data_IF_981466535102
#
_entry.id   IF_981466535102
#
_cell.length_a   1.000
_cell.length_b   1.000
_cell.length_c   1.000
_cell.angle_alpha   90.00
_cell.angle_beta   90.00
_cell.angle_gamma   90.00
#
_symmetry.space_group_name_H-M   'P 1'
#
loop_
_entity.id
_entity.type
_entity.pdbx_description
1 polymer ?
#
# COMPACT_ATOMS: atom_id res chain seq x y z
N UNK A 1 -4.40 -6.34 -15.09
CA UNK A 1 -5.77 -6.50 -14.42
C UNK A 1 -6.04 -5.01 -13.99
N UNK A 2 -7.21 -5.03 -13.32
CA UNK A 2 -8.05 -3.52 -13.24
C UNK A 2 -7.12 -2.68 -11.80
N UNK A 3 -6.60 -1.59 -12.54
CA UNK A 3 -5.72 -0.41 -11.28
C UNK A 3 -6.41 -0.46 -10.24
N UNK A 4 -7.84 -0.54 -10.03
CA UNK A 4 -8.90 -0.59 -8.55
C UNK A 4 -8.36 -1.38 -7.79
N UNK A 5 -7.80 -2.68 -8.44
CA UNK A 5 -7.98 -4.06 -7.64
C UNK A 5 -6.15 -4.12 -7.20
N UNK A 6 -5.71 -3.62 -8.20
CA UNK A 6 -4.02 -3.90 -7.69
C UNK A 6 -3.55 -2.54 -6.83
N UNK A 7 -4.05 -1.41 -6.54
CA UNK A 7 -4.11 -0.42 -5.43
C UNK A 7 -4.55 -0.67 -4.26
N UNK A 8 -5.83 -1.74 -4.31
CA UNK A 8 -6.38 -2.62 -3.17
C UNK A 8 -5.75 -3.43 -2.93
N UNK A 9 -5.22 -3.82 -2.92
CA UNK A 9 -3.91 -5.25 -2.72
C UNK A 9 -2.82 -4.76 -1.88
N UNK A 10 -2.41 -3.12 -2.86
CA UNK A 10 -1.25 -2.84 -1.90
C UNK A 10 -1.22 -1.71 -1.38
N UNK A 11 -2.74 -1.46 -0.84
CA UNK A 11 -3.48 -1.23 0.41
C UNK A 11 -3.54 -2.15 1.69
N UNK A 12 -4.05 -3.06 0.98
CA UNK A 12 -4.12 -4.18 2.17
C UNK A 12 -2.86 -5.09 2.72
N UNK A 13 -1.90 -4.82 1.82
CA UNK A 13 -0.62 -5.35 1.69
C UNK A 13 0.17 -4.71 3.04
N UNK A 14 0.00 -3.38 2.26
CA UNK A 14 0.58 -1.85 3.49
C UNK A 14 0.17 -1.97 4.76
N UNK A 15 -1.58 -2.08 4.78
CA UNK A 15 -2.39 -2.19 6.31
C UNK A 15 -1.81 -3.26 7.21
N UNK A 16 -1.58 -4.41 6.51
CA UNK A 16 -1.14 -5.55 7.28
C UNK A 16 0.13 -5.13 7.72
N UNK A 17 1.53 -4.52 6.96
CA UNK A 17 2.50 -4.77 7.70
C UNK A 17 2.60 -3.41 8.69
N UNK A 18 1.78 -2.26 8.37
CA UNK A 18 1.36 -1.16 9.61
C UNK A 18 0.89 -1.52 10.99
N UNK A 19 -0.45 -2.43 10.67
CA UNK A 19 -0.97 -2.89 12.06
C UNK A 19 0.22 -3.45 12.28
N UNK A 20 0.95 -4.23 11.96
CA UNK A 20 1.60 -5.42 12.48
C UNK A 20 3.26 -4.82 13.03
N UNK A 21 3.60 -3.28 12.90
CA UNK A 21 4.09 -2.31 13.77
C UNK A 21 5.26 -2.06 12.35
N UNK A 22 4.78 -2.51 11.26
CA UNK A 22 6.02 -1.79 10.42
C UNK A 22 6.28 -0.31 10.16
N UNK A 23 7.62 0.22 9.67
CA UNK A 23 7.68 1.46 9.58
C UNK A 23 6.83 2.17 8.40
N UNK A 24 6.68 3.45 8.43
CA UNK A 24 5.48 3.96 7.34
C UNK A 24 6.66 4.07 5.99
N UNK A 25 7.84 4.19 6.04
CA UNK A 25 8.41 4.22 4.13
C UNK A 25 9.00 2.45 3.68
N UNK A 26 8.56 1.74 4.89
CA UNK A 26 8.64 0.40 4.44
C UNK A 26 7.05 0.16 3.80
N UNK A 27 6.25 0.50 4.78
CA UNK A 27 5.07 0.47 4.00
C UNK A 27 4.74 1.02 3.03
N UNK A 28 5.45 2.22 2.77
CA UNK A 28 5.51 2.77 0.86
C UNK A 28 6.28 2.32 -0.14
N UNK A 29 7.49 1.98 0.46
CA UNK A 29 7.88 1.11 -0.39
C UNK A 29 7.43 0.07 -0.76
N UNK A 30 7.17 -1.21 -0.15
CA UNK A 30 6.28 -2.60 -0.20
C UNK A 30 4.92 -1.59 -1.06
N UNK A 31 3.99 -1.16 -0.89
CA UNK A 31 3.06 -0.59 -1.95
C UNK A 31 3.62 -0.03 -3.32
N UNK A 32 4.35 0.44 -3.12
CA UNK A 32 5.78 0.99 -4.46
C UNK A 32 5.80 -0.16 -5.48
N UNK A 33 6.33 -1.29 -4.88
CA UNK A 33 7.16 -2.36 -5.42
C UNK A 33 5.99 -3.80 -6.08
N UNK A 34 4.53 -3.38 -4.97
CA UNK A 34 3.29 -4.32 -5.44
C UNK A 34 3.13 -3.28 -6.64
N UNK A 35 2.80 -1.96 -7.34
CA UNK A 35 2.17 -1.08 -8.08
C UNK A 35 3.20 -1.37 -8.96
N UNK A 36 4.36 -1.14 -8.96
CA UNK A 36 5.51 -1.46 -9.92
C UNK A 36 5.72 -2.73 -10.94
N UNK A 37 5.56 -3.99 -10.01
CA UNK A 37 5.23 -5.47 -10.47
C UNK A 37 3.87 -5.51 -11.58
N UNK A 38 2.73 -4.85 -11.20
CA UNK A 38 1.93 -4.20 -12.17
C UNK A 38 1.93 -3.56 -13.46
N UNK A 39 3.26 -2.80 -13.58
CA UNK A 39 3.40 -1.81 -14.50
C UNK A 39 2.80 -0.76 -14.20
N UNK A 40 2.23 -0.37 -13.05
CA UNK A 40 1.96 1.17 -12.62
C UNK A 40 2.87 2.38 -11.56
N UNK A 41 3.92 2.06 -12.72
CA UNK A 41 5.12 3.24 -12.14
C UNK A 41 4.78 4.61 -11.80
N UNK A 42 3.82 5.01 -11.91
CA UNK A 42 3.24 6.42 -11.25
C UNK A 42 2.70 6.17 -10.29
N UNK A 43 2.36 5.31 -9.06
CA UNK A 43 2.24 5.61 -7.91
C UNK A 43 2.26 6.26 -6.82
N UNK A 44 1.52 7.28 -5.96
CA UNK A 44 1.72 8.45 -5.40
C UNK A 44 1.85 7.34 -3.84
N UNK A 45 2.20 7.04 -3.17
CA UNK A 45 2.03 6.37 -2.08
C UNK A 45 2.62 7.75 -0.72
N UNK A 46 1.87 7.45 0.57
CA UNK A 46 1.50 8.23 1.52
C UNK A 46 0.86 7.65 2.74
N UNK A 47 2.05 7.31 3.89
CA UNK A 47 1.64 6.61 4.89
C UNK A 47 1.60 7.43 6.27
N UNK A 48 1.12 7.45 7.23
CA UNK A 48 1.14 8.27 8.54
C UNK A 48 0.53 7.12 9.21
N UNK A 49 0.79 7.02 10.61
CA UNK A 49 0.60 5.93 11.75
C UNK A 49 -0.72 5.19 11.61
N UNK A 50 -1.95 6.30 10.96
CA UNK A 50 -3.26 6.09 11.45
C UNK A 50 -4.11 6.09 10.05
N UNK A 51 -3.32 6.51 8.85
CA UNK A 51 -3.65 6.12 7.68
C UNK A 51 -2.64 6.03 6.60
N UNK A 52 -3.26 5.21 5.28
CA UNK A 52 -2.87 4.66 4.37
C UNK A 52 -3.34 5.73 2.84
N UNK A 53 -2.68 6.55 1.74
CA UNK A 53 -2.93 6.99 1.18
C UNK A 53 -2.28 6.53 0.04
N UNK A 54 -3.09 6.21 -1.35
CA UNK A 54 -2.33 6.06 -2.11
C UNK A 54 -3.09 5.96 -3.36
N UNK A 55 -2.30 6.79 -5.01
CA UNK A 55 -3.03 7.40 -5.98
C UNK A 55 -2.40 6.62 -6.76
N UNK A 56 -3.21 6.25 -8.10
CA UNK A 56 -2.36 5.62 -9.03
C UNK A 56 -2.82 6.11 -10.44
N UNK A 57 -2.00 5.95 -11.50
CA UNK A 57 -2.92 7.06 -12.48
C UNK A 57 -2.43 5.46 -13.57
N UNK A 58 -3.34 5.05 -14.63
CA UNK A 58 -3.19 4.12 -15.88
C UNK A 58 -2.61 5.10 -17.06
N UNK A 59 -2.24 4.27 -18.25
CA UNK A 59 -1.84 4.28 -18.96
C UNK A 59 -2.71 5.11 -20.10
N UNK A 60 -4.05 5.46 -19.42
CA UNK A 60 -5.18 5.91 -20.34
C UNK A 60 -5.82 7.14 -19.63
N UNK A 61 -4.63 7.71 -18.27
CA UNK A 61 -4.59 9.26 -17.59
C UNK A 61 -5.81 9.26 -16.55
N UNK A 62 -6.76 7.78 -16.54
CA UNK A 62 -7.64 7.47 -15.40
C UNK A 62 -6.96 7.82 -13.81
N UNK A 63 -6.94 8.43 -12.72
CA UNK A 63 -6.24 8.39 -11.53
C UNK A 63 -7.29 7.88 -10.81
N UNK A 64 -6.77 7.04 -9.84
CA UNK A 64 -7.38 6.79 -9.20
C UNK A 64 -7.18 6.46 -7.69
N UNK A 65 -7.50 6.86 -6.25
CA UNK A 65 -6.77 6.81 -5.27
C UNK A 65 -7.80 6.31 -4.24
N UNK A 66 -7.02 5.59 -3.01
CA UNK A 66 -7.80 4.80 -1.70
C UNK A 66 -7.12 5.26 -0.74
N UNK A 67 -8.05 5.58 0.42
CA UNK A 67 -7.58 5.66 1.59
C UNK A 67 -7.88 4.53 2.94
N UNK A 68 -6.95 4.43 3.32
CA UNK A 68 -7.18 3.22 4.60
C UNK A 68 -6.79 3.81 6.10
N UNK A 69 -7.68 3.74 6.70
CA UNK A 69 -7.82 3.68 8.12
C UNK A 69 -7.19 2.71 8.80
N UNK A 70 -6.02 3.31 9.75
CA UNK A 70 -5.39 1.68 10.89
C UNK A 70 -6.50 2.37 12.29
N UNK A 71 -7.02 1.49 12.60
CA UNK A 71 -7.71 1.64 13.90
C UNK A 71 -6.63 0.48 15.14
N UNK A 72 -6.05 -0.38 14.62
CA UNK A 72 -5.42 -0.77 15.87
C UNK A 72 -3.51 -1.43 15.33
N UNK A 73 -3.04 -1.17 16.49
CA UNK A 73 -1.17 -1.63 15.95
C UNK A 73 -1.04 -2.47 16.88
N UNK A 74 0.07 -3.58 16.66
CA UNK A 74 0.58 -4.52 17.38
C UNK A 74 1.66 -4.71 17.03
N UNK A 75 2.44 -5.46 17.54
CA UNK A 75 3.97 -6.13 17.03
C UNK A 75 3.87 -7.37 16.95
N UNK A 76 4.07 -7.78 15.43
CA UNK A 76 3.73 -9.15 15.09
C UNK A 76 4.93 -9.06 13.75
N UNK A 77 6.28 -9.18 13.61
CA UNK A 77 7.24 -9.59 13.11
C UNK A 77 7.51 -10.80 11.61
N UNK A 78 6.28 -11.70 12.37
CA UNK A 78 6.17 -12.58 11.33
C UNK A 78 5.11 -12.40 10.32
N UNK A 79 4.28 -11.72 10.72
CA UNK A 79 3.15 -11.08 9.66
C UNK A 79 3.92 -10.23 8.66
N UNK A 80 5.34 -9.61 9.22
CA UNK A 80 5.36 -8.29 8.48
C UNK A 80 6.59 -9.50 7.52
N UNK A 81 7.23 -11.07 7.42
CA UNK A 81 7.88 -11.44 6.63
C UNK A 81 6.91 -12.20 6.03
N UNK A 82 5.86 -12.60 6.18
CA UNK A 82 5.26 -12.93 5.19
C UNK A 82 4.55 -12.10 3.70
N UNK A 83 4.62 -10.60 4.24
CA UNK A 83 4.29 -9.61 3.20
C UNK A 83 5.23 -9.42 1.96
N UNK A 84 6.26 -9.48 3.17
CA UNK A 84 7.69 -8.79 1.66
C UNK A 84 7.88 -9.82 1.05
#
# INVERSE_FOLDING_TARGET
MDINKIIKIAAEAGKIILESGGETYRVEETMSRICSAYNIEDSDNYVTPTVIMISATNGLGQTVSLNKRITSRTIDLDKIDKVN
#
